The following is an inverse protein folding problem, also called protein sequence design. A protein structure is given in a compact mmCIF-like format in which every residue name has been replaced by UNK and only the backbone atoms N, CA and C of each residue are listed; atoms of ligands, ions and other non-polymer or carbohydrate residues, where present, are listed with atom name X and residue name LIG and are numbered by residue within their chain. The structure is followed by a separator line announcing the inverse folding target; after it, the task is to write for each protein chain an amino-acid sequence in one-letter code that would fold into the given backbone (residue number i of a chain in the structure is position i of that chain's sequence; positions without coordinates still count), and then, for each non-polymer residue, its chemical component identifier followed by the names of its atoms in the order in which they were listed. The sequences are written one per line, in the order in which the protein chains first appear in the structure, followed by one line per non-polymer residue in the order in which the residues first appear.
data_IF_420740155043
#
_entry.id   IF_420740155043
#
_cell.length_a   1.000
_cell.length_b   1.000
_cell.length_c   1.000
_cell.angle_alpha   90.00
_cell.angle_beta   90.00
_cell.angle_gamma   90.00
#
_symmetry.space_group_name_H-M   'P 1'
#
loop_
_entity.id
_entity.type
_entity.pdbx_description
1 polymer ?
#
# COMPACT_ATOMS: atom_id res chain seq x y z
N UNK A 1 8.90 -16.31 24.26
CA UNK A 1 8.87 -15.74 22.59
C UNK A 1 8.69 -14.70 21.85
N UNK A 2 7.42 -13.65 22.80
CA UNK A 2 7.05 -12.92 22.56
C UNK A 2 8.29 -11.66 22.55
N UNK A 3 9.20 -12.03 22.66
CA UNK A 3 10.40 -10.78 22.93
C UNK A 3 11.35 -11.45 21.39
N UNK A 4 11.14 -11.91 20.82
CA UNK A 4 11.85 -12.60 19.58
C UNK A 4 11.49 -11.13 18.45
N UNK A 5 10.20 -10.54 18.61
CA UNK A 5 9.61 -9.26 17.94
C UNK A 5 10.30 -8.40 17.76
N UNK A 6 11.17 -8.12 18.83
CA UNK A 6 11.53 -6.51 19.30
C UNK A 6 13.10 -6.66 18.82
N UNK A 7 13.51 -7.99 17.90
CA UNK A 7 14.88 -8.08 17.78
C UNK A 7 14.35 -7.29 15.75
N UNK A 8 12.96 -7.46 15.24
CA UNK A 8 13.25 -6.30 14.13
C UNK A 8 13.13 -4.81 14.44
N UNK A 9 13.70 -4.38 15.58
CA UNK A 9 14.35 -3.25 15.77
C UNK A 9 15.24 -3.25 15.67
N UNK A 10 16.38 -4.12 15.30
CA UNK A 10 17.94 -4.37 15.86
C UNK A 10 18.39 -3.94 13.93
N UNK A 11 18.67 -3.68 13.21
CA UNK A 11 19.51 -2.58 12.00
C UNK A 11 20.14 -4.52 11.69
N UNK A 12 21.30 -4.24 12.58
CA UNK A 12 21.84 -5.37 12.20
C UNK A 12 21.65 -7.01 11.66
N UNK A 13 20.15 -7.44 12.37
CA UNK A 13 19.42 -8.47 11.79
C UNK A 13 19.12 -8.70 10.12
N UNK A 14 19.06 -7.36 10.23
CA UNK A 14 18.61 -7.26 8.43
C UNK A 14 19.90 -6.87 7.19
N UNK A 15 21.34 -6.54 7.93
CA UNK A 15 22.38 -6.49 7.39
C UNK A 15 23.10 -8.41 7.34
N UNK A 16 22.52 -8.73 8.39
CA UNK A 16 23.28 -9.92 8.51
C UNK A 16 22.03 -11.31 7.65
N UNK A 17 20.90 -10.63 7.37
CA UNK A 17 19.61 -11.41 6.32
C UNK A 17 20.46 -11.32 4.83
N UNK A 18 21.06 -10.19 4.52
CA UNK A 18 21.54 -9.64 3.28
C UNK A 18 22.78 -10.46 3.12
N UNK A 19 23.58 -10.36 4.00
CA UNK A 19 24.86 -11.52 4.18
C UNK A 19 24.80 -13.03 3.86
N UNK A 20 23.20 -13.52 4.90
CA UNK A 20 23.50 -14.75 4.87
C UNK A 20 23.00 -15.59 3.65
N UNK A 21 21.41 -14.69 2.80
CA UNK A 21 21.07 -15.23 2.20
C UNK A 21 20.70 -14.17 1.28
N UNK A 22 21.49 -13.52 0.54
CA UNK A 22 21.36 -12.66 -0.35
C UNK A 22 20.35 -12.51 -1.55
N UNK A 23 20.31 -13.69 -2.04
CA UNK A 23 19.20 -13.76 -3.30
C UNK A 23 17.93 -13.72 -2.61
N UNK A 24 17.73 -14.13 -1.34
CA UNK A 24 16.67 -14.01 -0.85
C UNK A 24 15.98 -12.64 -0.10
N UNK A 25 17.26 -11.61 0.29
CA UNK A 25 16.81 -10.85 0.72
C UNK A 25 16.39 -9.50 -0.19
N UNK A 26 17.19 -10.10 -1.37
CA UNK A 26 17.06 -9.16 -2.86
C UNK A 26 15.61 -9.28 -3.30
N UNK A 27 15.16 -10.36 -2.89
CA UNK A 27 13.05 -10.29 -3.15
C UNK A 27 12.67 -9.94 -2.29
N UNK A 28 12.75 -10.10 -0.86
CA UNK A 28 12.48 -9.55 -0.22
C UNK A 28 12.45 -8.28 -0.25
N UNK A 29 13.44 -7.19 -0.38
CA UNK A 29 13.04 -5.75 -0.95
C UNK A 29 12.07 -5.59 -1.79
N UNK A 30 12.21 -6.60 -2.60
CA UNK A 30 10.94 -6.22 -3.56
C UNK A 30 9.36 -5.81 -2.71
N UNK A 31 9.50 -6.73 -1.76
CA UNK A 31 8.10 -6.89 -1.02
C UNK A 31 8.33 -5.42 -0.41
N UNK A 32 9.12 -4.93 0.43
CA UNK A 32 9.15 -4.29 1.29
C UNK A 32 9.22 -2.75 0.30
N UNK A 33 9.57 -2.63 -0.63
CA UNK A 33 9.52 -1.36 -1.69
C UNK A 33 7.80 -1.32 -1.64
N UNK A 34 6.78 -2.58 -1.98
CA UNK A 34 5.68 -2.26 -2.36
C UNK A 34 4.85 -1.83 -1.19
N UNK A 35 5.52 -2.62 0.02
CA UNK A 35 4.87 -2.18 1.38
C UNK A 35 4.43 -0.73 1.92
N UNK A 36 6.09 0.42 1.08
CA UNK A 36 5.56 1.82 1.33
C UNK A 36 5.63 2.17 0.13
N UNK A 37 4.94 1.87 -0.94
CA UNK A 37 3.62 2.22 -1.83
C UNK A 37 2.91 3.26 -1.09
N UNK A 38 2.23 4.43 -1.66
CA UNK A 38 1.35 5.22 -1.61
C UNK A 38 2.03 6.29 -1.21
N UNK A 39 3.06 6.62 -1.09
CA UNK A 39 3.98 8.01 -0.44
C UNK A 39 3.31 8.93 -1.75
N UNK A 40 3.04 8.92 -2.70
CA UNK A 40 2.30 9.65 -3.94
C UNK A 40 0.67 10.12 -3.28
N UNK A 41 0.02 9.61 -2.78
CA UNK A 41 -0.94 9.86 -2.38
C UNK A 41 -0.87 10.59 -1.20
N UNK A 42 0.01 10.76 0.05
CA UNK A 42 0.48 11.29 0.88
C UNK A 42 1.17 12.86 0.71
N UNK A 43 1.74 12.59 -0.82
CA UNK A 43 2.11 14.24 -1.25
C UNK A 43 0.98 14.80 -1.66
N UNK A 44 0.20 14.20 -2.54
CA UNK A 44 -1.44 14.94 -2.83
C UNK A 44 -2.15 15.71 -1.85
N UNK A 45 -1.90 14.72 -0.78
CA UNK A 45 -2.92 15.05 0.38
C UNK A 45 -2.05 16.64 1.00
N UNK A 46 -0.97 16.20 0.88
CA UNK A 46 -0.16 17.37 1.88
C UNK A 46 -0.55 18.79 0.75
N UNK A 47 -0.42 18.80 -0.29
CA UNK A 47 -0.52 19.94 -1.05
C UNK A 47 -2.23 20.37 -1.11
N UNK A 48 -3.14 19.30 -0.50
CA UNK A 48 -4.80 20.05 -0.28
C UNK A 48 -4.90 20.42 0.97
N UNK A 49 -4.33 19.60 2.22
CA UNK A 49 -4.14 20.05 3.48
C UNK A 49 -3.62 20.56 4.08
N UNK A 50 -2.48 20.73 4.11
CA UNK A 50 -0.61 21.44 3.86
C UNK A 50 -0.21 20.26 4.79
N UNK A 51 1.14 20.70 4.51
CA UNK A 51 2.57 19.69 5.73
C UNK A 51 2.12 19.34 6.98
N UNK A 52 1.48 20.21 7.69
CA UNK A 52 1.41 20.09 9.15
C UNK A 52 0.47 19.26 9.57
N UNK A 53 -0.82 19.49 9.38
CA UNK A 53 -1.22 18.01 9.76
C UNK A 53 -1.36 17.01 9.13
N UNK A 54 -0.88 16.94 7.90
CA UNK A 54 -0.64 15.19 7.77
C UNK A 54 0.50 15.38 8.39
N UNK A 55 1.94 15.28 8.75
CA UNK A 55 2.72 15.23 9.31
C UNK A 55 2.48 15.02 10.51
N UNK A 56 1.25 15.25 11.52
CA UNK A 56 1.18 14.99 13.00
C UNK A 56 0.38 14.23 12.41
N UNK A 57 -0.74 13.78 11.97
CA UNK A 57 -1.82 12.46 12.00
C UNK A 57 -0.78 11.76 11.24
N UNK A 58 0.37 11.46 10.42
CA UNK A 58 1.37 10.10 10.11
C UNK A 58 2.03 9.98 11.26
N UNK A 59 2.48 10.92 11.56
CA UNK A 59 3.71 10.52 13.02
C UNK A 59 3.06 10.16 14.53
N UNK A 60 1.67 10.45 14.43
CA UNK A 60 0.93 10.13 15.93
C UNK A 60 -0.14 8.93 15.88
N UNK A 61 -0.61 8.76 14.79
CA UNK A 61 -1.72 8.08 14.25
C UNK A 61 -1.60 7.11 13.80
N UNK A 62 -0.79 7.52 12.32
CA UNK A 62 -0.38 5.98 11.14
C UNK A 62 0.70 5.14 11.58
N UNK A 63 1.46 5.76 11.70
CA UNK A 63 2.72 5.15 11.81
C UNK A 63 2.71 4.27 12.83
N UNK A 64 2.37 4.49 14.10
CA UNK A 64 2.24 3.40 15.29
C UNK A 64 1.26 2.62 15.31
N UNK A 65 0.59 3.26 14.43
CA UNK A 65 -0.90 2.03 14.12
C UNK A 65 -0.31 0.98 12.88
N UNK A 66 0.31 1.41 12.22
CA UNK A 66 0.94 0.11 11.05
C UNK A 66 2.32 -0.35 11.70
N UNK A 67 3.01 0.02 12.68
CA UNK A 67 4.39 -0.37 13.59
C UNK A 67 3.73 -1.56 14.04
N UNK A 68 2.09 -1.44 14.70
CA UNK A 68 1.92 -2.61 16.21
C UNK A 68 1.11 -3.06 15.12
N UNK A 69 0.22 -3.06 14.25
CA UNK A 69 -0.12 -3.80 12.31
C UNK A 69 0.83 -5.29 12.52
N UNK A 70 1.97 -4.78 11.76
CA UNK A 70 2.97 -5.20 10.92
C UNK A 70 3.65 -6.10 12.45
N UNK A 71 4.35 -5.55 13.51
CA UNK A 71 4.13 -6.46 14.70
C UNK A 71 3.71 -7.65 15.23
N UNK A 72 2.45 -7.17 15.24
CA UNK A 72 1.31 -8.30 15.71
C UNK A 72 1.15 -9.51 14.30
N UNK A 73 1.23 -9.15 13.84
CA UNK A 73 1.11 -10.15 12.36
C UNK A 73 2.60 -11.32 11.99
N UNK A 74 3.34 -10.03 13.02
CA UNK A 74 4.70 -10.70 12.55
C UNK A 74 4.67 -11.90 13.76
N UNK A 75 4.42 -11.17 14.97
CA UNK A 75 4.55 -12.16 16.67
C UNK A 75 3.37 -13.33 16.01
N UNK A 76 2.04 -13.03 15.65
CA UNK A 76 1.15 -14.05 15.41
C UNK A 76 1.62 -14.86 14.88
N UNK A 77 2.90 -15.13 13.20
CA UNK A 77 2.91 -15.91 12.61
C UNK A 77 4.31 -16.89 13.14
N UNK A 78 5.02 -15.64 13.90
CA UNK A 78 6.60 -16.86 14.69
C UNK A 78 5.83 -17.49 15.85
N UNK A 79 4.98 -17.00 16.30
CA UNK A 79 3.88 -17.87 17.87
C UNK A 79 3.28 -19.11 16.87
N UNK A 80 3.08 -19.45 16.10
CA UNK A 80 2.85 -20.36 15.21
C UNK A 80 3.63 -21.73 15.02
N UNK A 81 3.17 -23.13 14.32
CA UNK A 81 4.20 -24.28 13.97
C UNK A 81 4.30 -23.91 12.15
N UNK A 82 5.06 -24.34 11.60
CA UNK A 82 5.72 -24.04 10.78
C UNK A 82 4.26 -24.08 9.59
N UNK A 83 3.79 -25.34 9.84
CA UNK A 83 2.72 -25.66 8.79
C UNK A 83 1.53 -24.72 9.25
N UNK A 84 0.94 -24.45 9.90
CA UNK A 84 0.03 -23.51 10.53
C UNK A 84 0.86 -22.15 9.54
N UNK A 85 1.74 -21.47 10.01
CA UNK A 85 2.47 -20.25 9.47
C UNK A 85 2.49 -20.20 8.23
N UNK A 86 2.50 -21.25 7.35
CA UNK A 86 2.08 -21.51 6.21
C UNK A 86 0.53 -21.49 5.31
N UNK A 87 -0.19 -21.20 5.98
CA UNK A 87 -1.66 -21.13 6.31
C UNK A 87 -2.12 -19.79 6.50
N UNK A 88 -1.38 -19.20 7.73
CA UNK A 88 -1.42 -18.22 7.88
C UNK A 88 -0.88 -16.93 7.21
N UNK A 89 0.28 -17.09 6.42
CA UNK A 89 0.71 -16.33 5.70
C UNK A 89 0.32 -15.51 4.17
N UNK A 90 -1.09 -15.83 4.18
CA UNK A 90 -2.04 -16.20 3.29
C UNK A 90 -3.20 -15.04 3.51
N UNK A 91 -3.34 -14.72 4.49
CA UNK A 91 -4.40 -14.01 4.78
C UNK A 91 -4.43 -13.25 6.26
N UNK A 92 -2.65 -12.86 7.02
CA UNK A 92 -2.52 -13.01 8.12
C UNK A 92 -3.73 -11.65 9.22
N UNK A 93 -3.57 -10.53 8.38
CA UNK A 93 -4.50 -9.76 9.10
C UNK A 93 -5.88 -9.73 9.43
N UNK A 94 -6.43 -11.05 8.55
CA UNK A 94 -8.17 -11.37 9.47
C UNK A 94 -7.85 -12.56 10.38
N UNK A 95 -6.72 -13.01 10.10
CA UNK A 95 -6.70 -14.02 11.42
C UNK A 95 -5.92 -13.84 13.00
N UNK A 96 -5.56 -12.29 12.59
CA UNK A 96 -5.60 -11.52 13.94
C UNK A 96 -6.90 -10.59 14.33
N UNK A 97 -8.13 -11.01 13.44
CA UNK A 97 -9.00 -10.01 14.15
C UNK A 97 -10.33 -11.03 14.96
N UNK A 98 -10.12 -10.69 16.05
CA UNK A 98 -11.37 -11.52 16.75
C UNK A 98 -12.90 -11.77 15.75
N UNK A 99 -13.50 -12.56 16.31
CA UNK A 99 -14.54 -12.44 15.26
C UNK A 99 -15.58 -12.10 15.26
N UNK A 100 -15.67 -11.74 16.51
CA UNK A 100 -17.01 -10.32 16.96
C UNK A 100 -17.10 -9.60 16.35
N UNK A 101 -16.05 -8.70 15.97
CA UNK A 101 -15.16 -7.70 14.74
C UNK A 101 -15.46 -7.72 13.92
N UNK A 102 -15.44 -9.15 13.46
CA UNK A 102 -14.72 -9.33 12.01
C UNK A 102 -15.87 -8.60 10.50
N UNK A 103 -16.73 -8.55 11.05
CA UNK A 103 -17.15 -7.99 10.20
C UNK A 103 -17.37 -6.57 9.67
N UNK A 104 -17.48 -5.75 10.71
CA UNK A 104 -17.08 -4.34 10.44
C UNK A 104 -15.76 -4.60 10.17
N UNK A 105 -14.81 -5.03 10.73
CA UNK A 105 -13.54 -5.07 9.87
C UNK A 105 -13.08 -4.81 8.51
N UNK A 106 -14.14 -6.21 7.85
CA UNK A 106 -14.45 -6.10 6.34
C UNK A 106 -14.68 -5.50 5.86
N UNK A 107 -16.25 -4.84 6.45
CA UNK A 107 -16.46 -3.47 5.89
C UNK A 107 -15.46 -2.53 5.82
N UNK A 108 -14.67 -1.88 6.56
CA UNK A 108 -13.83 -0.82 6.75
C UNK A 108 -12.16 -0.90 5.81
N UNK A 109 -11.89 -2.51 5.08
CA UNK A 109 -10.95 -2.66 4.73
C UNK A 109 -11.72 -2.50 3.15
N UNK A 110 -12.99 -2.70 2.98
CA UNK A 110 -13.62 -2.37 1.33
C UNK A 110 -13.26 -1.39 1.35
N UNK A 111 -14.13 -0.11 2.53
CA UNK A 111 -13.85 1.26 2.58
C UNK A 111 -13.01 1.96 1.92
N UNK A 112 -11.71 1.21 3.16
CA UNK A 112 -10.03 1.67 2.63
C UNK A 112 -9.54 1.07 1.48
N UNK A 113 -9.81 0.15 0.77
CA UNK A 113 -9.55 -0.43 -1.06
C UNK A 113 -10.29 0.83 -1.82
N UNK A 114 -11.67 1.14 -1.61
CA UNK A 114 -12.14 1.79 -2.31
C UNK A 114 -11.50 3.41 -2.52
N UNK A 115 -10.83 3.91 -1.04
CA UNK A 115 -10.09 5.02 -1.09
C UNK A 115 -8.70 5.34 -1.93
N UNK A 116 -8.36 4.07 -1.66
CA UNK A 116 -6.93 3.75 -2.10
C UNK A 116 -7.03 3.42 -3.01
N UNK A 117 -7.94 3.35 -4.24
CA UNK A 117 -8.48 3.07 -5.78
C UNK A 117 -8.35 3.91 -6.33
N UNK A 118 -9.17 5.21 -5.49
CA UNK A 118 -9.26 6.88 -6.18
C UNK A 118 -8.04 7.21 -5.87
N UNK A 119 -6.60 7.23 -4.99
CA UNK A 119 -5.73 8.36 -5.20
C UNK A 119 -5.05 7.29 -6.35
N UNK A 120 -4.99 5.97 -6.19
CA UNK A 120 -4.27 5.21 -7.55
C UNK A 120 -4.52 6.23 -8.70
N UNK A 121 -5.63 6.43 -9.14
CA UNK A 121 -6.53 6.62 -10.16
C UNK A 121 -5.76 8.33 -10.43
N UNK A 122 -6.05 9.14 -9.05
CA UNK A 122 -5.70 10.37 -8.84
C UNK A 122 -3.95 10.66 -9.19
N UNK A 123 -3.32 9.57 -8.59
CA UNK A 123 -1.82 9.77 -9.04
C UNK A 123 -1.40 9.30 -10.53
N UNK A 124 -2.14 8.72 -10.62
CA UNK A 124 -1.78 7.95 -12.53
C UNK A 124 -2.13 9.65 -13.66
N UNK A 125 -3.65 10.30 -13.04
CA UNK A 125 -3.50 11.05 -13.97
C UNK A 125 -2.61 12.48 -13.78
N UNK A 126 -2.20 12.40 -12.18
CA UNK A 126 -1.27 13.55 -12.54
C UNK A 126 0.14 13.34 -12.88
N UNK A 127 0.89 12.07 -12.67
CA UNK A 127 2.25 11.94 -13.14
C UNK A 127 1.99 11.66 -15.35
N UNK A 128 0.59 11.31 -15.59
CA UNK A 128 0.49 11.40 -17.09
C UNK A 128 0.39 13.24 -17.14
N UNK A 129 -0.20 14.11 -16.96
CA UNK A 129 -0.10 15.25 -16.93
C UNK A 129 1.16 15.88 -16.56
N UNK A 130 1.87 15.30 -15.61
CA UNK A 130 3.42 16.19 -15.65
C UNK A 130 4.33 15.30 -16.83
N UNK A 131 3.89 14.45 -17.48
CA UNK A 131 4.64 13.62 -18.41
C UNK A 131 4.87 14.26 -19.79
N UNK A 132 3.31 14.84 -20.11
CA UNK A 132 2.69 15.33 -21.31
C UNK A 132 3.49 16.68 -21.08
N UNK A 133 3.51 17.48 -20.18
CA UNK A 133 4.14 18.98 -19.64
C UNK A 133 5.96 18.44 -20.05
N UNK A 134 6.23 17.75 -20.12
CA UNK A 134 7.68 17.44 -19.62
C UNK A 134 8.06 17.16 -21.34
N UNK A 135 7.00 16.44 -21.97
CA UNK A 135 7.28 16.26 -23.41
C UNK A 135 7.89 14.68 -23.43
N UNK A 136 7.39 14.52 -22.28
CA UNK A 136 7.63 12.64 -22.51
C UNK A 136 6.40 11.54 -22.79
N UNK A 137 5.25 12.20 -22.91
CA UNK A 137 4.11 11.36 -23.52
C UNK A 137 3.61 12.63 -24.61
N UNK A 138 2.59 12.16 -25.26
CA UNK A 138 1.83 12.95 -26.85
C UNK A 138 1.06 13.42 -25.72
N UNK A 139 0.32 15.04 -26.14
CA UNK A 139 -0.79 15.70 -25.97
C UNK A 139 -1.96 14.57 -25.96
N UNK A 140 -2.42 14.02 -24.46
CA UNK A 140 -3.98 13.50 -24.70
C UNK A 140 -4.51 14.35 -23.65
N UNK A 141 -6.05 14.52 -24.39
CA UNK A 141 -7.39 15.38 -24.36
C UNK A 141 -7.44 15.47 -22.54
N UNK A 142 -7.23 16.31 -21.70
CA UNK A 142 -7.40 16.47 -20.59
C UNK A 142 -8.68 17.23 -19.91
N UNK A 143 -9.73 16.62 -19.43
CA UNK A 143 -10.41 17.75 -19.08
C UNK A 143 -10.49 17.78 -17.45
N UNK A 144 -10.87 19.31 -17.41
CA UNK A 144 -10.70 19.90 -15.80
C UNK A 144 -12.31 19.57 -15.26
N UNK A 145 -12.61 18.87 -13.66
CA UNK A 145 -13.81 18.26 -13.15
C UNK A 145 -14.30 19.87 -12.58
N UNK A 146 -13.62 20.31 -12.43
CA UNK A 146 -13.49 21.24 -11.44
C UNK A 146 -13.01 22.76 -11.59
N UNK A 147 -14.01 23.85 -12.02
CA UNK A 147 -13.21 25.23 -11.96
C UNK A 147 -12.84 25.41 -10.81
N UNK A 148 -12.81 25.62 -9.53
CA UNK A 148 -12.17 25.71 -8.86
C UNK A 148 -11.24 25.09 -7.68
N UNK A 149 -10.77 23.68 -8.31
CA UNK A 149 -9.57 22.99 -7.70
C UNK A 149 -8.54 22.91 -9.04
N UNK A 150 -7.94 23.46 -9.65
CA UNK A 150 -6.80 23.36 -10.49
C UNK A 150 -6.14 22.00 -10.62
N UNK A 151 -6.19 20.61 -9.49
CA UNK A 151 -5.51 19.91 -9.27
C UNK A 151 -6.41 18.50 -9.67
N UNK A 152 -7.86 18.29 -9.78
CA UNK A 152 -9.15 17.41 -10.03
C UNK A 152 -8.79 17.39 -11.95
N UNK A 153 -8.40 16.44 -12.76
CA UNK A 153 -8.17 16.30 -14.06
C UNK A 153 -8.90 14.88 -13.85
N UNK A 154 -8.98 14.66 -15.36
CA UNK A 154 -9.33 13.69 -15.62
C UNK A 154 -8.97 13.55 -17.06
N UNK A 155 -8.74 12.36 -17.62
CA UNK A 155 -7.90 12.04 -19.11
C UNK A 155 -8.16 10.30 -19.18
N UNK A 156 -9.48 10.48 -20.07
CA UNK A 156 -10.03 9.47 -20.61
C UNK A 156 -9.56 7.79 -20.93
N UNK A 157 -8.21 8.19 -22.07
CA UNK A 157 -7.32 7.19 -22.18
C UNK A 157 -6.41 6.27 -20.94
N UNK A 158 -5.90 7.25 -20.26
CA UNK A 158 -5.84 6.45 -18.90
C UNK A 158 -6.41 5.77 -17.87
N UNK A 159 -7.66 6.47 -17.51
CA UNK A 159 -9.05 5.46 -16.86
C UNK A 159 -9.39 4.56 -17.70
N UNK A 160 -9.48 4.44 -18.81
CA UNK A 160 -9.97 3.65 -19.74
C UNK A 160 -8.76 2.35 -20.01
N UNK A 161 -7.81 2.61 -19.75
CA UNK A 161 -6.37 1.64 -19.70
C UNK A 161 -6.12 1.03 -18.31
N UNK A 162 -6.24 1.79 -17.55
CA UNK A 162 -6.13 1.07 -16.05
C UNK A 162 -7.44 0.33 -16.11
N UNK A 163 -8.80 0.54 -16.11
CA UNK A 163 -9.41 0.06 -15.74
C UNK A 163 -9.78 -1.42 -16.92
N UNK A 164 -9.05 -1.71 -18.09
CA UNK A 164 -8.25 -2.94 -18.67
C UNK A 164 -7.63 -3.65 -18.12
N UNK A 165 -6.23 -3.03 -17.79
CA UNK A 165 -5.68 -3.52 -16.93
C UNK A 165 -6.01 -4.27 -15.88
N UNK A 166 -6.73 -3.18 -14.88
CA UNK A 166 -7.21 -4.22 -13.79
C UNK A 166 -8.12 -5.46 -13.98
N UNK A 167 -8.58 -5.16 -14.83
CA UNK A 167 -9.70 -6.29 -15.19
C UNK A 167 -9.08 -7.39 -15.73
N UNK A 168 -7.59 -7.61 -16.35
CA UNK A 168 -6.79 -8.57 -16.49
C UNK A 168 -5.99 -8.77 -16.17
N UNK A 169 -5.69 -8.19 -14.55
CA UNK A 169 -5.01 -8.58 -13.79
C UNK A 169 -5.99 -9.79 -12.46
N UNK A 170 -7.39 -8.77 -12.21
CA UNK A 170 -8.13 -9.91 -11.54
C UNK A 170 -8.25 -10.79 -12.22
N UNK A 171 -8.48 -11.16 -13.44
CA UNK A 171 -9.12 -12.17 -14.53
C UNK A 171 -7.80 -13.45 -14.27
N UNK A 172 -6.71 -12.65 -14.34
CA UNK A 172 -5.15 -13.94 -14.33
C UNK A 172 -4.97 -14.26 -13.25
N UNK A 173 -5.09 -13.48 -11.99
CA UNK A 173 -4.87 -13.69 -10.60
C UNK A 173 -5.85 -14.44 -10.09
N UNK A 174 -7.16 -14.33 -10.31
CA UNK A 174 -8.12 -14.28 -9.50
C UNK A 174 -8.32 -14.95 -7.93
N UNK A 175 -7.07 -14.58 -7.39
CA UNK A 175 -7.32 -14.81 -5.80
C UNK A 175 -5.90 -13.83 -5.56
N UNK A 176 -6.33 -13.20 -4.70
CA UNK A 176 -5.29 -12.27 -3.28
C UNK A 176 -4.16 -12.94 -3.27
N UNK A 177 -4.11 -14.50 -3.08
CA UNK A 177 -3.08 -15.29 -2.58
C UNK A 177 -2.20 -16.36 -3.66
N UNK A 178 -1.87 -15.83 -4.87
CA UNK A 178 -1.12 -15.89 -5.79
C UNK A 178 -0.32 -15.62 -6.46
#
# INVERSE_FOLDING_TARGET
MPLIILDVLNPLNALYFFYADGFRAFVAMGTVVLAVTGAEALYADMGHFGRRPIKFSWLFFVLPALMLNYMGQGAMILSMTPEEAQIAIRDPFFLMVPELISTPVIFLTIMAAIIASQAVISGAFSLTQQAIQLGFMPRLRIQHTSENAAGQIYIPVINWGLMVMVILLVLQFRSSSN
#
